data_IF_427453669471
#
_entry.id   IF_427453669471
#
_cell.length_a   1.000
_cell.length_b   1.000
_cell.length_c   1.000
_cell.angle_alpha   90.00
_cell.angle_beta   90.00
_cell.angle_gamma   90.00
#
_symmetry.space_group_name_H-M   'P 1'
#
loop_
_entity.id
_entity.type
_entity.pdbx_description
1 polymer ?
#
# COMPACT_ATOMS: atom_id res chain seq x y z
N UNK A 1 -5.48 -13.19 3.57
CA UNK A 1 -6.53 -12.65 2.56
C UNK A 1 -5.65 -11.25 2.09
N UNK A 2 -5.31 -11.41 0.15
CA UNK A 2 -5.40 -9.86 -0.28
C UNK A 2 -6.42 -8.73 0.74
N UNK A 3 -5.74 -7.88 1.07
CA UNK A 3 -6.09 -6.36 1.22
C UNK A 3 -7.10 -5.95 -0.08
N UNK A 4 -8.44 -5.59 -0.42
CA UNK A 4 -8.69 -4.97 -1.27
C UNK A 4 -8.59 -3.58 -1.62
N UNK A 5 -8.09 -3.02 -0.58
CA UNK A 5 -7.77 -1.68 -0.14
C UNK A 5 -6.47 -1.23 -0.89
N UNK A 6 -5.95 0.33 -0.83
CA UNK A 6 -4.99 0.41 -0.83
C UNK A 6 -3.92 0.91 0.14
N UNK A 7 -2.96 1.10 0.43
CA UNK A 7 -2.18 1.76 1.38
C UNK A 7 -2.27 3.51 1.69
N UNK A 8 -2.16 3.69 3.04
CA UNK A 8 -2.33 4.85 3.38
C UNK A 8 -0.50 5.82 2.62
N UNK A 9 0.12 4.61 3.05
CA UNK A 9 2.01 5.29 2.72
C UNK A 9 2.87 4.54 1.85
N UNK A 10 3.79 5.60 1.62
CA UNK A 10 4.70 4.54 0.49
C UNK A 10 5.38 3.97 1.25
N UNK A 11 6.13 2.19 0.87
CA UNK A 11 6.65 1.55 1.05
C UNK A 11 8.48 1.85 1.38
N UNK A 12 8.77 2.91 0.65
CA UNK A 12 9.90 3.51 0.50
C UNK A 12 10.27 4.64 1.54
N UNK A 13 9.81 5.99 1.23
CA UNK A 13 10.15 7.09 1.94
C UNK A 13 9.31 7.29 3.07
N UNK A 14 8.31 6.96 3.30
CA UNK A 14 7.56 6.51 3.95
C UNK A 14 7.80 5.52 5.62
N UNK A 15 8.62 4.56 4.97
CA UNK A 15 8.79 3.60 5.96
C UNK A 15 10.33 3.65 6.72
N UNK A 16 11.07 3.99 5.59
CA UNK A 16 12.46 4.96 5.82
C UNK A 16 12.06 5.98 6.89
N UNK A 17 11.12 6.58 6.63
CA UNK A 17 11.06 7.98 7.64
C UNK A 17 10.81 7.64 9.04
N UNK A 18 9.84 6.55 9.23
CA UNK A 18 9.95 5.75 10.67
C UNK A 18 11.01 5.19 11.00
N UNK A 19 11.50 4.40 10.12
CA UNK A 19 13.10 3.30 10.32
C UNK A 19 14.11 3.30 9.29
N UNK A 20 15.10 4.45 9.35
CA UNK A 20 16.05 4.35 8.30
C UNK A 20 16.43 3.56 7.28
N UNK A 21 16.58 2.24 8.40
CA UNK A 21 17.43 0.95 7.81
C UNK A 21 16.11 0.13 7.78
N UNK A 22 14.98 0.25 7.21
CA UNK A 22 14.21 -0.83 7.44
C UNK A 22 14.24 -2.16 6.67
N UNK A 23 15.10 -2.00 5.60
CA UNK A 23 15.58 -3.04 4.41
C UNK A 23 16.80 -4.26 5.40
N UNK A 24 16.92 -3.84 5.99
CA UNK A 24 17.53 -5.15 7.20
C UNK A 24 16.53 -6.02 7.61
N UNK A 25 15.16 -5.68 8.33
CA UNK A 25 14.84 -6.69 8.58
C UNK A 25 13.84 -7.62 7.42
N UNK A 26 14.37 -7.75 6.18
CA UNK A 26 14.35 -8.50 5.26
C UNK A 26 14.25 -9.65 5.44
N UNK A 27 12.99 -10.67 5.67
CA UNK A 27 13.17 -11.83 6.24
C UNK A 27 13.65 -12.77 5.06
N UNK A 28 15.08 -13.30 5.39
CA UNK A 28 15.83 -14.30 4.69
C UNK A 28 15.98 -15.59 5.78
N UNK A 29 15.75 -16.54 5.26
CA UNK A 29 16.32 -17.81 5.58
C UNK A 29 17.39 -18.76 5.17
N UNK A 30 18.44 -18.96 6.02
CA UNK A 30 19.48 -19.77 5.49
C UNK A 30 18.91 -20.98 4.95
N UNK A 31 19.63 -21.36 3.56
CA UNK A 31 18.79 -22.90 3.16
C UNK A 31 19.78 -23.82 3.76
N UNK A 32 19.66 -25.26 4.14
CA UNK A 32 20.50 -26.30 4.43
C UNK A 32 21.49 -26.53 3.20
N UNK A 33 22.49 -26.86 3.14
CA UNK A 33 23.86 -27.07 1.83
C UNK A 33 23.78 -28.75 1.62
N UNK A 34 22.24 -28.82 1.03
CA UNK A 34 22.32 -29.90 0.44
C UNK A 34 22.49 -30.01 -0.75
N UNK A 35 23.05 -29.13 -1.90
CA UNK A 35 23.21 -29.31 -3.59
C UNK A 35 23.96 -30.95 -3.98
N UNK A 36 23.02 -30.79 -4.88
CA UNK A 36 23.24 -32.12 -6.18
C UNK A 36 23.49 -31.99 -7.33
N UNK A 37 24.48 -32.26 -8.00
CA UNK A 37 24.62 -32.52 -9.28
C UNK A 37 23.16 -33.27 -10.23
N UNK A 38 23.24 -32.07 -10.85
CA UNK A 38 21.86 -32.20 -12.17
C UNK A 38 22.35 -32.46 -13.43
N UNK A 39 23.08 -32.18 -14.05
CA UNK A 39 23.71 -32.08 -14.78
C UNK A 39 25.08 -31.24 -15.01
N UNK A 40 26.07 -31.25 -16.04
CA UNK A 40 27.19 -30.35 -16.33
C UNK A 40 26.34 -28.69 -15.76
N UNK A 41 27.37 -28.04 -14.90
CA UNK A 41 27.21 -26.81 -14.15
C UNK A 41 25.97 -26.26 -13.79
N UNK A 42 24.56 -27.21 -14.10
CA UNK A 42 23.54 -27.23 -13.09
C UNK A 42 23.19 -27.77 -11.86
N UNK A 43 23.11 -27.56 -10.73
CA UNK A 43 23.07 -27.92 -9.15
C UNK A 43 21.02 -27.81 -8.83
N UNK A 44 20.97 -28.98 -8.29
CA UNK A 44 19.74 -28.62 -7.32
C UNK A 44 20.02 -28.58 -5.86
N UNK A 45 19.29 -27.73 -4.79
CA UNK A 45 18.51 -27.63 -3.69
C UNK A 45 17.63 -28.39 -3.89
N UNK A 46 17.54 -29.61 -2.10
CA UNK A 46 15.83 -30.05 -2.14
C UNK A 46 15.65 -29.22 -0.96
N UNK A 47 14.00 -29.36 -0.77
CA UNK A 47 13.39 -28.89 0.64
C UNK A 47 13.68 -28.04 1.20
N UNK A 48 14.13 -26.93 0.08
CA UNK A 48 14.17 -25.21 0.27
C UNK A 48 12.95 -24.57 1.10
N UNK A 49 11.91 -24.78 1.01
CA UNK A 49 10.64 -24.24 1.34
C UNK A 49 10.49 -23.52 0.33
N UNK A 50 9.59 -22.69 0.56
CA UNK A 50 9.00 -21.11 -0.77
C UNK A 50 10.00 -20.08 -0.96
N UNK A 51 10.33 -20.39 -1.69
CA UNK A 51 11.29 -19.36 -2.62
C UNK A 51 10.91 -18.53 -3.90
N UNK A 52 11.34 -16.69 -3.00
CA UNK A 52 10.51 -15.84 -4.28
C UNK A 52 12.15 -15.24 -4.49
N UNK A 53 12.83 -15.15 -3.74
CA UNK A 53 14.13 -13.79 -3.89
C UNK A 53 14.92 -15.49 -3.48
N UNK A 54 16.44 -16.07 -4.38
CA UNK A 54 17.22 -17.03 -3.72
C UNK A 54 18.83 -15.65 -3.83
N UNK A 55 19.54 -15.43 -2.70
CA UNK A 55 20.60 -15.45 -2.23
C UNK A 55 22.44 -16.45 -2.47
N UNK A 56 23.46 -16.17 -2.60
CA UNK A 56 24.32 -16.59 -2.65
C UNK A 56 25.34 -15.00 -1.98
N UNK A 57 25.70 -15.96 -1.00
CA UNK A 57 26.48 -14.74 0.08
C UNK A 57 26.10 -13.49 0.06
N UNK A 58 24.82 -13.50 0.07
CA UNK A 58 24.82 -12.15 0.43
C UNK A 58 23.91 -11.32 -1.22
N UNK A 59 24.92 -11.95 -2.18
CA UNK A 59 23.95 -11.42 -3.55
C UNK A 59 22.86 -12.36 -4.02
N UNK A 60 22.28 -11.14 -4.36
CA UNK A 60 20.34 -11.63 -5.18
C UNK A 60 20.94 -12.38 -6.28
N UNK A 61 20.35 -13.25 -6.69
CA UNK A 61 20.35 -14.32 -7.83
C UNK A 61 19.47 -14.15 -9.08
N UNK A 62 19.45 -14.33 -10.06
CA UNK A 62 18.44 -14.03 -11.30
C UNK A 62 17.37 -15.34 -11.25
N UNK A 63 16.37 -15.11 -10.93
CA UNK A 63 14.99 -15.66 -11.33
C UNK A 63 14.36 -15.92 -12.58
N UNK A 64 14.80 -17.38 -13.16
CA UNK A 64 14.24 -17.67 -14.50
C UNK A 64 12.97 -18.77 -14.50
N UNK A 65 12.21 -18.06 -15.56
CA UNK A 65 11.04 -19.75 -15.73
C UNK A 65 11.32 -21.17 -16.16
N UNK A 66 12.41 -20.91 -17.20
CA UNK A 66 13.02 -21.81 -18.04
C UNK A 66 14.38 -22.49 -17.22
N UNK A 67 14.83 -23.52 -17.50
CA UNK A 67 16.23 -24.41 -17.12
C UNK A 67 16.96 -23.19 -17.26
N UNK A 68 17.82 -23.46 -15.86
CA UNK A 68 18.80 -22.02 -15.69
C UNK A 68 20.10 -22.59 -16.40
N UNK A 69 20.81 -21.55 -16.91
CA UNK A 69 21.11 -21.83 -18.25
C UNK A 69 22.36 -21.07 -18.67
N UNK A 70 23.25 -19.89 -17.63
CA UNK A 70 23.63 -18.59 -17.63
C UNK A 70 24.25 -19.02 -16.09
N UNK A 71 25.33 -18.22 -15.90
CA UNK A 71 25.68 -17.93 -14.27
C UNK A 71 24.85 -17.19 -12.95
N UNK A 72 24.64 -17.33 -12.23
CA UNK A 72 23.54 -17.09 -11.45
C UNK A 72 22.44 -17.03 -11.14
N UNK A 73 21.57 -17.80 -12.82
CA UNK A 73 20.15 -18.24 -12.64
C UNK A 73 19.73 -19.07 -11.73
N UNK A 74 18.37 -19.34 -11.38
CA UNK A 74 17.90 -20.32 -10.60
C UNK A 74 16.07 -20.04 -11.03
N UNK A 75 16.25 -21.65 -10.67
CA UNK A 75 14.94 -21.99 -10.72
C UNK A 75 13.89 -22.29 -9.69
N UNK A 76 12.84 -21.59 -9.28
CA UNK A 76 12.23 -22.57 -8.04
C UNK A 76 11.20 -23.42 -8.74
N UNK A 77 11.10 -24.66 -7.86
CA UNK A 77 9.83 -25.52 -8.37
C UNK A 77 8.99 -25.98 -7.61
N UNK A 78 7.94 -25.36 -7.17
CA UNK A 78 7.26 -25.58 -5.86
C UNK A 78 6.69 -27.15 -5.93
N UNK A 79 6.45 -27.86 -7.36
CA UNK A 79 5.77 -29.06 -6.99
C UNK A 79 6.83 -29.90 -6.39
N UNK A 80 7.62 -29.94 -6.40
CA UNK A 80 9.20 -30.68 -5.74
C UNK A 80 10.26 -30.37 -4.36
N UNK A 81 9.75 -29.22 -3.81
CA UNK A 81 10.07 -28.05 -3.41
C UNK A 81 11.69 -27.87 -4.00
N UNK A 82 11.95 -27.52 -4.65
CA UNK A 82 13.13 -27.39 -5.01
C UNK A 82 13.82 -26.34 -6.06
N UNK A 83 15.44 -26.42 -5.67
CA UNK A 83 15.83 -24.70 -6.22
C UNK A 83 16.94 -25.17 -7.66
N UNK A 84 16.72 -25.23 -8.72
CA UNK A 84 17.83 -25.50 -9.97
C UNK A 84 18.72 -24.11 -9.99
N UNK A 85 19.74 -24.46 -9.81
CA UNK A 85 20.99 -23.31 -9.43
C UNK A 85 21.97 -23.41 -10.70
N UNK A 86 21.98 -22.78 -12.04
CA UNK A 86 23.47 -22.98 -12.96
C UNK A 86 24.36 -22.03 -12.66
N UNK A 87 25.82 -22.89 -12.64
CA UNK A 87 27.06 -21.88 -12.43
C UNK A 87 28.12 -22.50 -12.84
N UNK A 88 28.60 -22.21 -13.91
CA UNK A 88 29.41 -22.74 -14.68
C UNK A 88 30.63 -22.95 -13.70
N UNK A 89 31.94 -24.02 -14.00
CA UNK A 89 32.87 -24.57 -13.38
C UNK A 89 32.99 -24.15 -11.95
N UNK A 90 31.53 -24.68 -11.47
CA UNK A 90 31.33 -24.90 -9.94
C UNK A 90 31.40 -26.60 -9.58
N UNK A 91 31.40 -26.89 -8.12
CA UNK A 91 31.51 -27.86 -7.67
C UNK A 91 30.03 -28.09 -6.78
N UNK A 92 29.36 -29.38 -6.05
CA UNK A 92 28.92 -29.43 -5.07
C UNK A 92 29.63 -28.93 -3.73
N UNK A 93 30.29 -29.28 -3.23
CA UNK A 93 31.60 -29.05 -2.17
C UNK A 93 31.42 -27.48 -2.35
N UNK A 94 32.13 -26.55 -3.26
CA UNK A 94 32.04 -25.32 -3.05
C UNK A 94 30.54 -24.56 -2.86
N UNK A 95 29.53 -25.40 -3.41
CA UNK A 95 28.05 -24.82 -3.24
C UNK A 95 27.81 -24.95 -1.77
N UNK A 96 28.06 -26.00 -1.47
CA UNK A 96 27.94 -26.68 0.26
C UNK A 96 28.51 -25.30 1.32
N UNK A 97 29.75 -24.62 0.60
CA UNK A 97 30.45 -24.53 1.53
C UNK A 97 29.73 -22.43 1.27
N UNK A 98 29.21 -21.95 0.41
CA UNK A 98 28.84 -20.81 -0.38
C UNK A 98 27.65 -20.95 0.88
N UNK A 99 27.16 -19.32 1.87
CA UNK A 99 26.00 -19.32 2.16
C UNK A 99 24.83 -19.15 1.02
N UNK A 100 23.37 -20.01 1.01
CA UNK A 100 22.01 -19.64 0.42
C UNK A 100 21.16 -18.87 0.99
N UNK A 101 20.33 -18.06 1.01
CA UNK A 101 19.43 -17.51 1.75
C UNK A 101 17.96 -17.16 0.71
N UNK A 102 17.25 -18.42 1.32
CA UNK A 102 15.89 -17.82 0.52
C UNK A 102 15.04 -16.75 1.14
N UNK A 103 14.59 -15.75 0.54
CA UNK A 103 13.69 -14.87 0.89
C UNK A 103 12.01 -14.86 0.16
N UNK A 104 11.44 -13.92 0.47
CA UNK A 104 10.36 -13.46 0.09
C UNK A 104 9.97 -12.82 -0.23
N UNK A 105 9.80 -11.86 -1.44
CA UNK A 105 9.63 -10.83 -2.35
C UNK A 105 9.51 -9.52 -1.29
N UNK A 106 10.56 -8.89 -1.05
CA UNK A 106 10.61 -8.14 0.09
C UNK A 106 9.63 -6.34 -0.02
N UNK A 107 9.67 -6.11 -1.37
CA UNK A 107 8.60 -5.34 -1.57
C UNK A 107 7.20 -5.65 -2.09
N UNK A 108 6.99 -6.88 -1.89
CA UNK A 108 5.63 -7.55 -1.83
C UNK A 108 5.08 -7.46 -0.24
N UNK A 109 5.71 -7.69 0.43
CA UNK A 109 5.52 -8.31 1.87
C UNK A 109 5.54 -6.30 2.32
N UNK A 110 6.08 -5.48 2.11
CA UNK A 110 6.32 -4.22 3.03
C UNK A 110 4.40 -3.86 2.02
N UNK A 111 4.45 -4.07 0.98
CA UNK A 111 3.02 -3.40 0.14
C UNK A 111 1.94 -3.75 1.12
N UNK A 112 2.15 -5.42 1.00
CA UNK A 112 1.11 -6.28 1.73
C UNK A 112 0.76 -6.16 3.18
N UNK A 113 1.89 -5.89 4.30
CA UNK A 113 1.90 -5.00 5.37
C UNK A 113 1.21 -3.62 5.34
N UNK A 114 1.92 -2.92 4.49
CA UNK A 114 1.45 -1.45 4.68
C UNK A 114 -0.56 -1.32 4.26
N UNK A 115 -0.86 -1.92 3.47
CA UNK A 115 -2.35 -2.57 2.94
C UNK A 115 -3.28 -3.25 4.56
N UNK A 116 -2.69 -4.33 4.90
CA UNK A 116 -3.27 -4.64 5.93
C UNK A 116 -3.19 -3.62 7.43
N UNK A 117 -2.16 -3.01 7.67
CA UNK A 117 -2.59 -1.51 8.69
C UNK A 117 -3.22 -0.80 8.06
N UNK A 118 -3.33 -0.39 7.08
CA UNK A 118 -3.87 0.77 6.37
C UNK A 118 -5.90 0.06 6.62
N UNK A 119 -5.82 -1.23 6.34
CA UNK A 119 -7.34 -1.67 6.71
C UNK A 119 -7.44 -1.97 8.17
N UNK A 120 -6.65 -2.21 8.92
CA UNK A 120 -6.75 -1.97 10.82
C UNK A 120 -6.93 -0.64 10.89
N UNK A 121 -6.02 0.40 10.47
CA UNK A 121 -6.49 1.64 10.92
C UNK A 121 -8.28 2.21 9.88
N UNK A 122 -8.71 1.69 9.03
CA UNK A 122 -10.24 1.81 8.92
C UNK A 122 -10.90 1.48 10.20
N UNK A 123 -10.50 -0.01 10.26
CA UNK A 123 -11.52 -0.57 11.37
C UNK A 123 -11.66 -0.03 12.78
N UNK A 124 -10.48 0.34 12.94
CA UNK A 124 -10.18 1.26 14.61
C UNK A 124 -10.73 2.52 14.47
N UNK A 125 -11.04 3.36 13.53
CA UNK A 125 -12.06 4.89 13.34
C UNK A 125 -12.93 4.40 13.10
N UNK A 126 -13.86 4.98 13.54
CA UNK A 126 -15.36 5.16 13.24
C UNK A 126 -15.51 6.40 12.56
N UNK A 127 -14.29 7.03 11.74
CA UNK A 127 -15.10 7.92 10.47
C UNK A 127 -13.99 7.23 9.43
N UNK A 128 -14.54 7.71 7.79
CA UNK A 128 -13.73 7.86 6.98
C UNK A 128 -12.74 8.40 6.54
N UNK A 129 -11.75 7.76 6.15
CA UNK A 129 -10.50 8.13 5.69
C UNK A 129 -10.55 8.58 4.22
N UNK A 130 -10.36 9.91 3.79
CA UNK A 130 -11.41 10.74 2.55
C UNK A 130 -9.01 10.95 1.93
N UNK A 131 -9.32 10.61 0.39
CA UNK A 131 -7.82 11.68 0.18
C UNK A 131 -8.38 12.54 0.00
N UNK A 132 -6.71 13.10 0.20
CA UNK A 132 -6.90 14.94 -0.30
C UNK A 132 -7.36 14.99 -1.33
N UNK A 133 -8.27 15.86 -1.51
CA UNK A 133 -8.94 17.00 -2.75
C UNK A 133 -8.47 17.36 -4.46
N UNK A 134 -7.09 17.64 -3.70
CA UNK A 134 -6.08 18.32 -4.54
C UNK A 134 -4.91 17.98 -4.66
N UNK A 135 -4.74 16.59 -5.12
CA UNK A 135 -3.09 15.75 -5.90
C UNK A 135 -3.19 16.44 -6.89
N UNK A 136 -3.49 17.54 -7.61
CA UNK A 136 -2.50 18.50 -8.51
C UNK A 136 -1.91 19.62 -8.32
N UNK A 137 -1.66 20.18 -7.41
CA UNK A 137 -1.44 21.46 -6.32
C UNK A 137 0.42 21.15 -6.50
N UNK A 138 0.35 19.84 -6.10
CA UNK A 138 2.07 19.45 -5.55
C UNK A 138 2.28 18.34 -6.43
N UNK A 139 1.96 18.14 -7.29
CA UNK A 139 3.32 16.84 -8.39
C UNK A 139 2.41 15.42 -8.26
N UNK A 140 2.78 14.56 -9.31
CA UNK A 140 2.16 13.18 -9.21
C UNK A 140 2.93 12.46 -7.87
N UNK A 141 3.82 13.05 -7.05
CA UNK A 141 4.59 11.88 -6.42
C UNK A 141 4.77 12.03 -4.88
N UNK A 142 3.34 13.03 -4.42
CA UNK A 142 2.86 13.57 -3.13
C UNK A 142 1.56 12.82 -2.59
N UNK A 143 1.63 12.74 -0.95
CA UNK A 143 0.86 11.99 -0.73
C UNK A 143 -0.44 12.74 -1.00
N UNK A 144 -1.77 11.09 -0.87
CA UNK A 144 -3.07 11.82 -1.32
C UNK A 144 -3.63 11.23 0.43
N UNK A 145 -3.07 11.58 1.15
CA UNK A 145 -3.74 11.62 2.34
C UNK A 145 -3.17 12.55 2.95
N UNK A 146 -3.49 12.86 4.63
CA UNK A 146 -3.06 13.66 5.57
C UNK A 146 -1.71 12.92 6.20
N UNK A 147 -0.90 14.14 6.38
CA UNK A 147 0.14 13.66 6.87
C UNK A 147 0.19 12.58 8.06
N UNK A 148 -0.69 12.77 8.91
CA UNK A 148 -0.74 11.75 10.12
C UNK A 148 -1.47 10.21 10.09
N UNK A 149 -2.34 10.75 8.86
CA UNK A 149 -3.01 9.07 8.45
C UNK A 149 -1.99 8.00 8.04
N UNK A 150 -0.99 9.05 6.73
CA UNK A 150 0.09 8.30 6.10
C UNK A 150 1.50 8.35 7.48
N UNK A 151 1.67 8.64 8.23
CA UNK A 151 2.66 8.41 9.30
C UNK A 151 1.99 7.76 9.95
N UNK A 152 0.89 7.40 10.52
CA UNK A 152 0.03 6.30 11.75
C UNK A 152 0.85 5.00 10.87
N UNK A 153 0.40 4.66 9.38
CA UNK A 153 0.11 3.85 8.58
C UNK A 153 1.14 3.00 8.89
N UNK A 154 2.64 4.05 8.29
CA UNK A 154 4.30 3.37 7.93
C UNK A 154 4.62 3.16 9.49
N UNK A 155 4.26 4.08 10.57
CA UNK A 155 4.51 3.47 11.84
C UNK A 155 3.94 1.60 12.30
N UNK A 156 2.95 1.87 11.75
CA UNK A 156 2.04 0.03 12.29
C UNK A 156 3.37 -0.95 11.79
N UNK A 157 2.66 -0.40 10.06
CA UNK A 157 3.76 -1.32 8.42
C UNK A 157 4.88 -1.54 9.35
N UNK A 158 6.08 -0.70 9.83
CA UNK A 158 7.51 -0.94 10.45
C UNK A 158 7.35 -1.45 11.52
N UNK A 159 6.44 -1.48 12.82
CA UNK A 159 6.33 -2.32 13.83
C UNK A 159 6.23 -3.60 13.53
N UNK A 160 5.53 -3.91 12.72
CA UNK A 160 4.60 -5.47 11.99
C UNK A 160 5.85 -6.25 10.90
N UNK A 161 7.11 -5.13 10.59
CA UNK A 161 8.19 -5.72 9.50
C UNK A 161 9.31 -6.18 10.88
N UNK A 162 9.06 -5.40 11.90
CA UNK A 162 10.65 -5.40 12.45
C UNK A 162 10.50 -6.38 13.50
N UNK A 163 8.95 -6.60 14.16
CA UNK A 163 8.37 -7.73 14.92
C UNK A 163 8.98 -9.03 15.04
N UNK A 164 9.56 -9.31 13.74
CA UNK A 164 9.96 -10.99 13.50
C UNK A 164 11.63 -11.16 14.31
N UNK A 165 12.12 -9.94 13.96
CA UNK A 165 14.14 -9.59 14.58
C UNK A 165 14.37 -8.74 15.67
N UNK A 166 13.03 -8.12 16.22
CA UNK A 166 13.81 -7.15 17.37
C UNK A 166 11.92 -6.87 17.75
N UNK A 167 11.36 -7.55 18.67
CA UNK A 167 10.28 -7.51 19.15
C UNK A 167 10.13 -6.19 20.64
N UNK A 168 11.05 -6.12 21.15
CA UNK A 168 11.09 -4.91 21.88
C UNK A 168 11.23 -3.50 21.39
N UNK A 169 11.93 -3.40 20.03
CA UNK A 169 11.73 -2.07 18.76
C UNK A 169 10.38 -2.11 18.74
N UNK A 170 9.87 -3.33 17.85
CA UNK A 170 8.88 -3.46 17.65
C UNK A 170 7.92 -2.55 18.10
N UNK A 171 7.45 -3.05 19.32
CA UNK A 171 6.98 -3.03 20.35
C UNK A 171 6.54 -0.97 20.71
N UNK A 172 7.79 -0.63 20.78
CA UNK A 172 8.13 0.71 21.04
C UNK A 172 7.46 1.54 19.81
N UNK A 173 7.54 1.21 18.97
CA UNK A 173 6.98 1.93 17.30
C UNK A 173 5.70 1.68 17.43
N UNK A 174 5.33 0.32 17.64
CA UNK A 174 3.40 0.47 17.56
C UNK A 174 2.77 1.67 18.56
N UNK A 175 3.96 1.50 19.93
CA UNK A 175 3.73 2.20 20.81
C UNK A 175 3.43 3.45 20.81
N UNK A 176 3.97 4.28 19.81
CA UNK A 176 3.61 5.79 19.18
C UNK A 176 2.19 6.03 18.40
N UNK A 177 1.91 4.94 17.56
CA UNK A 177 0.51 4.69 17.03
C UNK A 177 -0.40 4.17 17.61
N UNK A 178 -0.47 2.83 18.07
CA UNK A 178 -1.18 2.70 19.45
C UNK A 178 -0.78 2.06 20.79
N UNK A 179 -0.96 3.13 21.58
CA UNK A 179 -0.40 3.01 22.89
C UNK A 179 -1.45 2.28 24.14
N UNK A 180 -1.03 1.40 24.90
CA UNK A 180 -2.33 0.83 25.81
C UNK A 180 -3.22 1.91 26.90
N UNK A 181 -2.17 3.02 27.20
CA UNK A 181 -2.45 4.20 27.73
C UNK A 181 -3.03 5.04 26.88
N UNK A 182 -3.61 4.75 25.57
CA UNK A 182 -4.55 5.34 25.06
C UNK A 182 -3.93 7.10 24.65
N UNK A 183 -2.60 6.75 24.54
CA UNK A 183 -1.35 8.25 24.48
C UNK A 183 -1.12 8.29 22.43
N UNK A 184 -1.61 7.14 22.18
CA UNK A 184 -0.75 6.93 20.94
C UNK A 184 -1.47 7.67 19.78
N UNK A 185 -0.78 8.17 18.73
CA UNK A 185 -1.49 8.49 17.44
C UNK A 185 -2.49 8.12 16.79
N UNK A 186 -2.96 6.91 17.21
CA UNK A 186 -3.87 6.80 16.45
C UNK A 186 -5.22 6.94 16.90
N UNK A 187 -4.86 6.78 18.64
CA UNK A 187 -5.56 6.93 19.94
C UNK A 187 -6.36 8.51 19.73
N UNK A 188 -5.40 9.47 19.86
CA UNK A 188 -5.35 11.08 20.09
C UNK A 188 -6.40 10.77 18.56
N UNK A 189 -6.01 10.22 16.91
CA UNK A 189 -6.93 10.51 16.47
C UNK A 189 -8.74 10.29 16.48
N UNK A 190 -8.65 9.07 17.03
CA UNK A 190 -9.89 8.29 17.42
C UNK A 190 -10.69 9.01 18.26
N UNK A 191 -9.83 9.48 19.00
CA UNK A 191 -10.62 10.89 20.47
C UNK A 191 -11.27 11.83 20.11
N UNK A 192 -10.43 12.44 18.61
CA UNK A 192 -10.50 13.77 17.89
C UNK A 192 -9.81 15.43 18.30
N UNK A 193 -9.05 14.50 19.51
CA UNK A 193 -7.60 15.15 19.48
C UNK A 193 -6.86 15.72 18.46
N UNK A 194 -6.68 14.99 17.33
CA UNK A 194 -6.06 15.71 15.90
C UNK A 194 -7.32 15.37 14.92
N UNK A 195 -7.32 16.34 14.64
CA UNK A 195 -8.26 16.87 12.79
C UNK A 195 -7.34 16.13 11.73
N UNK A 196 -8.40 15.96 10.48
CA UNK A 196 -7.66 15.74 9.75
C UNK A 196 -8.14 17.45 8.65
N UNK A 197 -7.16 17.16 7.96
CA UNK A 197 -7.13 18.77 6.79
C UNK A 197 -9.15 18.36 6.09
N UNK A 198 -9.59 17.83 6.17
CA UNK A 198 -10.98 17.71 6.09
C UNK A 198 -11.98 18.02 6.70
N UNK A 199 -11.30 17.80 8.25
CA UNK A 199 -12.58 18.22 9.12
C UNK A 199 -12.18 19.59 9.92
N UNK A 200 -11.08 20.27 9.30
CA UNK A 200 -10.62 21.53 10.05
C UNK A 200 -11.45 22.79 9.30
N UNK A 201 -12.32 22.52 8.50
CA UNK A 201 -13.32 23.36 7.82
C UNK A 201 -14.21 23.84 8.36
N UNK A 202 -14.10 25.31 9.52
CA UNK A 202 -15.01 26.03 9.98
C UNK A 202 -15.81 26.64 8.90
N UNK A 203 -15.94 26.49 7.63
CA UNK A 203 -17.02 26.61 6.86
C UNK A 203 -18.43 25.78 6.83
N UNK A 204 -19.14 25.46 7.37
CA UNK A 204 -20.25 24.87 7.20
C UNK A 204 -20.72 24.72 6.00
N UNK A 205 -20.34 25.10 4.68
CA UNK A 205 -20.57 25.43 3.40
C UNK A 205 -19.58 24.14 2.64
N UNK A 206 -18.93 24.07 3.41
CA UNK A 206 -17.43 23.14 2.53
C UNK A 206 -17.64 21.73 3.09
N UNK A 207 -17.89 20.75 2.38
CA UNK A 207 -17.51 19.60 2.16
C UNK A 207 -16.48 18.88 1.66
N UNK A 208 -15.91 17.49 1.93
CA UNK A 208 -14.82 17.16 1.31
C UNK A 208 -15.05 16.65 0.08
N UNK A 209 -14.28 16.81 -0.77
CA UNK A 209 -14.44 16.05 -2.48
C UNK A 209 -13.72 15.07 -2.40
N UNK A 210 -14.56 13.78 -2.89
CA UNK A 210 -13.49 13.24 -3.33
C UNK A 210 -13.83 12.31 -4.73
N UNK A 211 -12.74 12.06 -5.42
CA UNK A 211 -13.42 11.40 -6.52
C UNK A 211 -12.90 10.04 -6.62
N UNK A 212 -14.37 8.87 -6.99
CA UNK A 212 -14.66 8.01 -6.64
C UNK A 212 -13.62 7.30 -8.04
N UNK A 213 -14.13 7.44 -9.55
CA UNK A 213 -13.45 7.08 -10.70
C UNK A 213 -13.41 8.19 -11.75
N UNK A 214 -12.13 8.55 -12.31
CA UNK A 214 -11.91 9.20 -13.37
C UNK A 214 -12.20 8.73 -14.55
N UNK A 215 -12.44 9.06 -16.05
CA UNK A 215 -12.34 8.43 -17.20
C UNK A 215 -10.79 8.67 -17.22
N UNK A 216 -9.83 7.80 -18.36
CA UNK A 216 -8.76 8.05 -18.85
C UNK A 216 -8.44 9.33 -19.61
N UNK A 217 -9.58 9.28 -20.45
CA UNK A 217 -9.44 10.54 -21.36
C UNK A 217 -10.28 12.06 -20.59
N UNK A 218 -10.46 12.42 -19.50
CA UNK A 218 -11.14 13.13 -18.67
C UNK A 218 -9.50 14.01 -18.14
N UNK A 219 -9.64 15.68 -18.74
CA UNK A 219 -8.91 16.20 -18.60
C UNK A 219 -8.86 17.20 -17.36
N UNK A 220 -10.58 17.42 -16.80
CA UNK A 220 -11.15 18.13 -15.79
C UNK A 220 -11.14 17.68 -14.53
N UNK A 221 -11.62 18.31 -13.66
CA UNK A 221 -11.96 17.54 -12.17
C UNK A 221 -12.98 18.85 -11.92
N UNK A 222 -13.44 18.55 -10.35
CA UNK A 222 -14.24 19.21 -9.62
C UNK A 222 -13.53 19.75 -8.92
N UNK A 223 -12.99 20.86 -8.73
CA UNK A 223 -12.39 21.55 -7.78
C UNK A 223 -13.08 22.04 -6.51
N UNK A 224 -14.09 22.19 -6.46
CA UNK A 224 -14.89 22.80 -5.23
C UNK A 224 -16.95 22.49 -5.31
N UNK A 225 -16.97 22.07 -4.31
CA UNK A 225 -18.27 22.42 -4.39
C UNK A 225 -18.87 23.04 -3.23
N UNK A 226 -19.84 24.08 -3.90
CA UNK A 226 -20.32 24.88 -2.44
C UNK A 226 -21.72 24.87 -2.48
N UNK A 227 -22.36 24.52 -0.91
CA UNK A 227 -23.76 24.68 -0.55
C UNK A 227 -23.93 26.29 -0.41
N UNK A 228 -25.15 26.85 -1.42
CA UNK A 228 -26.13 27.82 -1.12
C UNK A 228 -27.38 27.22 -0.78
N UNK A 229 -27.06 28.43 0.48
CA UNK A 229 -28.47 27.78 1.17
C UNK A 229 -28.39 27.84 3.06
N UNK A 230 -29.67 28.01 3.70
CA UNK A 230 -29.14 27.27 4.81
C UNK A 230 -28.93 25.64 5.24
N UNK A 231 -28.38 25.22 5.97
CA UNK A 231 -28.02 24.22 6.22
C UNK A 231 -29.62 23.17 6.81
N UNK A 232 -30.27 23.63 5.68
CA UNK A 232 -31.41 22.61 6.48
C UNK A 232 -31.70 20.94 6.11
N UNK A 233 -30.65 21.04 5.84
CA UNK A 233 -30.62 19.21 5.32
C UNK A 233 -30.13 18.64 6.03
N UNK A 234 -29.87 17.52 6.37
CA UNK A 234 -28.51 16.76 6.88
C UNK A 234 -27.90 15.53 5.91
N UNK A 235 -27.36 16.01 5.00
CA UNK A 235 -26.48 15.42 3.76
C UNK A 235 -25.23 14.20 4.24
N UNK A 236 -25.67 13.22 4.56
CA UNK A 236 -23.99 12.71 4.51
C UNK A 236 -23.63 12.40 3.50
N UNK A 237 -23.89 12.11 2.97
CA UNK A 237 -22.95 12.15 1.19
C UNK A 237 -24.33 12.60 0.27
N UNK A 238 -23.47 13.23 -0.92
CA UNK A 238 -23.65 14.05 -2.30
C UNK A 238 -22.63 13.25 -3.05
N UNK A 239 -23.38 12.53 -4.52
CA UNK A 239 -22.35 11.64 -5.30
C UNK A 239 -22.76 12.42 -6.79
N UNK A 240 -21.76 13.35 -7.52
CA UNK A 240 -22.35 13.60 -8.84
C UNK A 240 -21.51 12.56 -9.88
N UNK A 241 -22.36 12.01 -10.73
CA UNK A 241 -22.05 11.56 -11.73
C UNK A 241 -22.27 12.20 -13.07
N UNK A 242 -21.16 12.58 -13.57
CA UNK A 242 -20.96 13.16 -15.10
C UNK A 242 -21.43 11.71 -16.08
N UNK A 243 -23.28 12.00 -16.67
CA UNK A 243 -23.43 11.02 -17.31
C UNK A 243 -23.38 11.03 -18.77
N UNK A 244 -22.95 12.69 -19.13
CA UNK A 244 -22.44 12.87 -20.10
C UNK A 244 -21.31 14.03 -20.58
N UNK A 245 -20.29 13.69 -21.04
CA UNK A 245 -19.13 14.39 -21.29
C UNK A 245 -19.41 15.35 -21.86
N UNK A 246 -18.47 16.45 -21.63
CA UNK A 246 -18.49 17.97 -22.51
C UNK A 246 -17.21 18.86 -22.72
N UNK A 247 -17.01 19.93 -23.01
CA UNK A 247 -16.20 20.61 -23.28
C UNK A 247 -16.19 22.16 -22.81
N UNK A 248 -15.68 22.57 -21.79
CA UNK A 248 -15.83 24.23 -21.74
C UNK A 248 -14.85 24.97 -21.76
N UNK A 249 -14.13 25.02 -23.12
CA UNK A 249 -13.57 25.83 -24.01
C UNK A 249 -14.12 26.74 -24.68
N UNK A 250 -14.12 27.97 -24.23
CA UNK A 250 -14.45 29.58 -25.32
C UNK A 250 -14.71 29.06 -26.46
N UNK A 251 -15.83 29.38 -26.87
CA UNK A 251 -16.66 29.50 -28.33
C UNK A 251 -16.93 28.02 -28.72
N UNK A 252 -16.83 27.11 -28.04
CA UNK A 252 -17.07 25.65 -28.29
C UNK A 252 -17.54 24.70 -27.24
N UNK A 253 -18.71 25.49 -26.08
CA UNK A 253 -19.24 24.77 -25.41
C UNK A 253 -20.57 23.94 -25.73
N UNK A 254 -19.81 22.31 -24.87
CA UNK A 254 -20.82 21.67 -25.47
C UNK A 254 -21.02 21.26 -24.01
N UNK A 255 -22.52 20.88 -24.02
CA UNK A 255 -23.26 20.52 -22.13
C UNK A 255 -22.79 19.37 -21.73
N UNK A 256 -22.58 19.46 -20.44
CA UNK A 256 -22.07 18.48 -19.83
C UNK A 256 -23.67 18.05 -19.06
N UNK A 257 -24.15 17.16 -19.16
CA UNK A 257 -24.49 16.49 -18.69
C UNK A 257 -24.30 15.71 -16.89
N UNK A 258 -25.20 16.08 -15.61
CA UNK A 258 -25.05 15.37 -14.93
C UNK A 258 -25.93 14.46 -13.95
N UNK A 259 -25.88 13.67 -13.12
CA UNK A 259 -26.68 13.27 -12.51
C UNK A 259 -26.40 13.50 -10.84
N UNK A 260 -27.30 14.04 -9.91
CA UNK A 260 -26.83 14.16 -8.79
C UNK A 260 -27.91 12.79 -7.71
N UNK A 261 -26.66 12.44 -6.64
CA UNK A 261 -27.32 11.63 -5.98
C UNK A 261 -27.09 11.89 -4.28
N UNK A 262 -27.89 11.66 -3.72
CA UNK A 262 -27.83 12.23 -2.01
C UNK A 262 -28.62 10.67 -1.34
N UNK A 263 -27.24 11.12 0.35
CA UNK A 263 -27.67 9.69 1.01
C UNK A 263 -27.99 11.05 2.30
N UNK A 264 -28.80 10.88 2.95
CA UNK A 264 -28.85 11.21 3.97
C UNK A 264 -28.70 10.44 5.40
N UNK A 265 -28.72 10.81 6.72
CA UNK A 265 -27.96 9.89 8.03
C UNK A 265 -28.99 8.71 8.11
N UNK A 266 -30.26 9.05 7.75
CA UNK A 266 -31.31 7.90 7.95
C UNK A 266 -31.30 7.06 6.67
N UNK A 267 -30.67 7.47 5.71
CA UNK A 267 -31.03 6.53 4.31
C UNK A 267 -29.71 5.90 4.02
N UNK A 268 -29.53 4.18 3.93
CA UNK A 268 -29.07 3.52 3.57
C UNK A 268 -28.93 3.33 1.58
N UNK A 269 -29.52 3.86 1.14
CA UNK A 269 -29.73 4.22 -0.51
C UNK A 269 -29.91 5.47 -0.85
N UNK A 270 -28.47 5.98 -1.91
CA UNK A 270 -28.38 7.16 -2.85
C UNK A 270 -29.71 7.32 -3.48
N UNK A 271 -30.19 8.57 -3.56
CA UNK A 271 -31.11 8.68 -4.00
C UNK A 271 -31.30 9.72 -5.21
N UNK A 272 -31.49 9.50 -6.50
CA UNK A 272 -31.02 10.77 -7.62
C UNK A 272 -32.10 11.61 -7.32
N UNK A 273 -31.88 12.95 -7.55
CA UNK A 273 -32.23 14.50 -6.97
C UNK A 273 -32.43 15.09 -8.31
N UNK A 274 -31.78 15.10 -9.07
CA UNK A 274 -31.44 15.78 -10.21
C UNK A 274 -30.78 14.87 -11.70
N UNK A 275 -31.73 15.17 -12.55
CA UNK A 275 -31.29 14.82 -14.11
C UNK A 275 -30.74 16.22 -14.79
N UNK A 276 -30.01 16.80 -14.99
CA UNK A 276 -29.83 17.60 -15.55
C UNK A 276 -28.34 17.48 -16.88
#
# INVERSE_FOLDING_TARGET
MSSIYSSFCNITTDLQGVVNDIDRYDRKRVCAPNWTTVSSNLYRLSDVGYVENLYKDGVELTKVTDTPNADNEYKYNESTDSVDFYLASSSVSALNSAVFEAGQDWEDLKTRICKEQADLMRSYLDRPIYKRANTTYQGASERNYDFIIVRINAILACADLVRSHDPEKAQAIEEMAMNPDGTGLLDKLKRREYVMSNETSFASEKGVIQEISLNASTTGYVEDIKLHGPPAVDYDEVRVVISTGGTFALGTESPVKYDVYVKNSEGLRMHKVVDA
#
